data_IF_251617694491
#
_entry.id   IF_251617694491
#
_cell.length_a   1.000
_cell.length_b   1.000
_cell.length_c   1.000
_cell.angle_alpha   90.00
_cell.angle_beta   90.00
_cell.angle_gamma   90.00
#
_symmetry.space_group_name_H-M   'P 1'
#
loop_
_entity.id
_entity.type
_entity.pdbx_description
1 polymer ?
#
# COMPACT_ATOMS: atom_id res chain seq x y z
N UNK A 1 -54.83 -48.74 34.68
CA UNK A 1 -53.60 -49.58 34.72
C UNK A 1 -51.94 -49.58 34.40
N UNK A 2 -51.17 -48.86 35.07
CA UNK A 2 -49.48 -48.32 34.88
C UNK A 2 -48.70 -49.76 34.69
N UNK A 3 -47.78 -49.90 33.19
CA UNK A 3 -46.74 -50.55 33.18
C UNK A 3 -45.12 -50.61 33.82
N UNK A 4 -44.67 -51.06 34.02
CA UNK A 4 -43.41 -51.07 34.49
C UNK A 4 -42.63 -50.20 33.40
N UNK A 5 -41.30 -49.04 34.27
CA UNK A 5 -39.94 -49.08 33.55
C UNK A 5 -38.97 -50.55 33.48
N UNK A 6 -38.20 -51.03 32.99
CA UNK A 6 -37.22 -51.59 32.76
C UNK A 6 -35.93 -50.73 32.44
N UNK A 7 -35.22 -50.44 33.88
CA UNK A 7 -33.92 -49.99 33.79
C UNK A 7 -33.07 -51.07 33.70
N UNK A 8 -32.40 -50.93 32.76
CA UNK A 8 -31.54 -51.97 32.13
C UNK A 8 -29.73 -50.86 33.00
N UNK A 9 -28.84 -50.97 33.34
CA UNK A 9 -27.88 -50.71 33.71
C UNK A 9 -27.28 -51.22 32.81
N UNK A 10 -26.33 -50.64 31.75
CA UNK A 10 -24.98 -51.02 30.92
C UNK A 10 -23.69 -50.44 31.50
N UNK A 11 -23.31 -50.86 32.82
CA UNK A 11 -21.66 -50.89 32.90
C UNK A 11 -20.93 -51.26 32.02
N UNK A 12 -20.05 -50.35 31.72
CA UNK A 12 -18.55 -50.93 31.63
C UNK A 12 -17.96 -51.28 30.54
N UNK A 13 -16.57 -50.74 30.49
CA UNK A 13 -15.49 -50.86 30.20
C UNK A 13 -14.78 -49.68 29.18
N UNK A 14 -14.34 -48.51 30.18
CA UNK A 14 -13.01 -47.89 29.97
C UNK A 14 -12.39 -48.51 29.68
N UNK A 15 -11.67 -49.13 28.50
CA UNK A 15 -10.32 -49.85 28.83
C UNK A 15 -9.56 -48.72 27.95
N UNK A 16 -8.45 -48.78 28.83
CA UNK A 16 -7.12 -47.73 28.77
C UNK A 16 -6.31 -47.78 27.53
N UNK A 17 -6.24 -47.04 26.21
CA UNK A 17 -5.28 -47.04 25.17
C UNK A 17 -4.62 -45.81 25.49
N UNK A 18 -3.89 -45.93 26.41
CA UNK A 18 -3.00 -45.00 27.06
C UNK A 18 -1.56 -44.93 27.19
N UNK A 19 -0.97 -45.92 25.97
CA UNK A 19 0.53 -45.40 26.09
C UNK A 19 1.29 -46.44 24.57
N UNK A 20 1.38 -45.19 24.13
CA UNK A 20 2.25 -45.80 22.63
C UNK A 20 2.70 -44.66 22.08
N UNK A 21 2.78 -43.36 22.50
CA UNK A 21 3.19 -41.25 21.59
C UNK A 21 4.47 -41.26 22.16
N UNK A 22 5.28 -41.83 23.03
CA UNK A 22 5.97 -41.18 23.83
C UNK A 22 7.35 -41.29 23.12
N UNK A 23 7.58 -41.40 22.04
CA UNK A 23 8.97 -41.42 21.11
C UNK A 23 9.29 -40.67 19.91
N UNK A 24 8.55 -39.46 19.66
CA UNK A 24 9.67 -38.23 19.30
C UNK A 24 9.95 -37.43 20.28
N UNK A 25 11.36 -37.09 20.58
CA UNK A 25 12.15 -36.32 21.50
C UNK A 25 11.80 -34.93 21.42
N UNK A 26 10.81 -34.83 22.13
CA UNK A 26 10.71 -33.18 22.34
C UNK A 26 11.67 -32.71 22.97
N UNK A 27 12.67 -32.31 22.56
CA UNK A 27 13.71 -31.17 22.93
C UNK A 27 13.05 -29.75 23.45
N UNK A 28 12.41 -29.44 24.02
CA UNK A 28 12.06 -27.62 24.85
C UNK A 28 12.54 -27.00 24.05
N UNK A 29 11.76 -26.69 22.89
CA UNK A 29 12.04 -25.00 21.97
C UNK A 29 11.78 -24.58 23.06
N UNK A 30 12.37 -23.53 23.95
CA UNK A 30 11.97 -22.20 24.57
C UNK A 30 11.04 -21.40 23.41
N UNK A 31 10.24 -21.35 23.66
CA UNK A 31 9.78 -20.16 22.89
C UNK A 31 10.27 -18.76 22.20
N UNK A 32 10.45 -19.16 21.48
CA UNK A 32 11.47 -17.64 20.38
C UNK A 32 10.69 -16.23 21.13
N UNK A 33 11.12 -15.60 21.54
CA UNK A 33 10.28 -13.84 21.87
C UNK A 33 10.15 -13.90 21.17
N UNK A 34 8.81 -13.72 20.83
CA UNK A 34 7.88 -13.03 19.63
C UNK A 34 8.69 -11.42 19.35
N UNK A 35 9.69 -11.72 18.45
CA UNK A 35 9.69 -10.18 17.89
C UNK A 35 8.80 -9.24 17.68
N UNK A 36 8.40 -8.28 18.65
CA UNK A 36 7.56 -7.57 17.92
C UNK A 36 8.18 -6.65 16.92
N UNK A 37 7.27 -6.58 16.03
CA UNK A 37 7.43 -6.40 14.55
C UNK A 37 7.02 -4.85 14.83
N UNK A 38 8.36 -3.62 14.62
CA UNK A 38 8.18 -2.33 14.90
C UNK A 38 6.94 -2.07 14.27
N UNK A 39 6.43 -1.39 15.33
CA UNK A 39 4.74 -0.74 14.37
C UNK A 39 5.27 0.86 13.86
N UNK A 40 4.48 1.33 11.95
CA UNK A 40 4.57 2.08 11.89
C UNK A 40 3.90 3.27 12.84
N UNK A 41 4.20 4.32 13.34
CA UNK A 41 3.88 5.61 14.04
C UNK A 41 2.03 6.04 12.44
N UNK A 42 1.20 6.25 13.42
CA UNK A 42 0.22 6.48 13.03
C UNK A 42 0.45 7.49 11.68
N UNK A 43 0.05 7.67 10.78
CA UNK A 43 -0.23 8.66 9.60
C UNK A 43 -1.04 9.40 9.92
N UNK A 44 -0.42 11.28 10.07
CA UNK A 44 -1.49 12.25 10.51
C UNK A 44 -1.22 13.00 9.31
N UNK A 45 -2.61 13.44 8.79
CA UNK A 45 -3.04 14.01 7.63
C UNK A 45 -2.54 15.50 7.85
N UNK A 46 -2.42 16.31 6.62
CA UNK A 46 -2.14 17.71 6.48
C UNK A 46 -3.84 18.35 5.50
N UNK A 47 -3.74 19.42 5.40
CA UNK A 47 -4.20 20.52 4.52
C UNK A 47 -3.23 20.78 4.07
N UNK A 48 -3.20 20.96 2.24
CA UNK A 48 -2.43 21.77 1.80
C UNK A 48 -3.51 23.05 1.29
N UNK A 49 -3.02 23.74 2.08
CA UNK A 49 -3.59 25.72 1.68
C UNK A 49 -2.83 26.64 0.89
N UNK A 50 -1.81 26.15 -0.26
CA UNK A 50 -1.35 26.80 -1.21
C UNK A 50 -1.79 26.50 -2.35
N UNK A 51 -1.66 27.38 -3.22
CA UNK A 51 -2.61 27.23 -4.69
C UNK A 51 -0.97 26.57 -5.26
N UNK A 52 -2.22 25.67 -6.35
CA UNK A 52 -1.58 24.89 -7.30
C UNK A 52 -0.74 25.46 -8.04
N UNK A 53 -0.71 26.72 -8.64
CA UNK A 53 0.31 27.36 -9.64
C UNK A 53 1.98 27.24 -9.35
N UNK A 54 1.64 27.61 -8.16
CA UNK A 54 3.00 28.02 -7.30
C UNK A 54 3.89 27.21 -7.08
N UNK A 55 3.30 26.11 -6.79
CA UNK A 55 4.37 24.53 -6.99
C UNK A 55 5.42 24.67 -7.77
N UNK A 56 5.37 25.62 -9.22
CA UNK A 56 6.35 25.38 -10.10
C UNK A 56 7.44 25.91 -9.64
N UNK A 57 7.37 27.22 -9.21
CA UNK A 57 8.28 28.20 -8.26
C UNK A 57 8.87 27.35 -7.34
N UNK A 58 7.83 26.42 -6.32
CA UNK A 58 8.80 25.46 -5.35
C UNK A 58 9.32 24.83 -5.80
N UNK A 59 9.23 24.04 -7.03
CA UNK A 59 9.92 23.05 -7.53
C UNK A 59 11.30 23.43 -8.49
N UNK A 60 11.11 24.75 -8.96
CA UNK A 60 12.25 25.48 -9.54
C UNK A 60 13.78 24.85 -8.80
N UNK A 61 13.93 24.77 -7.82
CA UNK A 61 15.33 24.65 -7.39
C UNK A 61 15.70 23.40 -7.61
N UNK A 62 15.08 22.50 -7.64
CA UNK A 62 14.78 20.85 -7.65
C UNK A 62 16.04 20.66 -9.11
N UNK A 63 17.35 19.78 -8.68
CA UNK A 63 18.45 19.49 -9.82
C UNK A 63 17.94 18.88 -10.93
N UNK A 64 18.08 19.35 -11.86
CA UNK A 64 18.00 18.17 -13.25
C UNK A 64 16.21 18.19 -14.00
N UNK A 65 15.49 19.16 -12.77
CA UNK A 65 14.20 19.10 -12.74
C UNK A 65 13.64 19.70 -13.66
N UNK A 66 12.33 19.82 -14.41
CA UNK A 66 11.31 20.69 -15.29
C UNK A 66 10.34 20.52 -14.81
N UNK A 67 9.18 21.60 -14.09
CA UNK A 67 7.81 21.30 -13.75
C UNK A 67 7.22 22.03 -15.36
N UNK A 68 6.79 20.70 -15.92
CA UNK A 68 5.24 21.51 -17.11
C UNK A 68 3.93 21.68 -16.84
N UNK A 69 3.90 21.49 -15.77
CA UNK A 69 2.36 21.23 -15.33
C UNK A 69 2.30 21.54 -13.81
N UNK A 70 1.51 22.62 -13.22
CA UNK A 70 1.28 22.63 -11.89
C UNK A 70 -0.32 23.55 -11.86
N UNK A 71 -1.03 22.38 -11.65
CA UNK A 71 -3.05 23.14 -11.74
C UNK A 71 -3.88 22.46 -10.64
N UNK A 72 -4.47 22.94 -10.39
CA UNK A 72 -5.66 22.42 -9.61
C UNK A 72 -6.99 21.69 -10.54
N UNK A 73 -6.70 20.70 -9.98
CA UNK A 73 -8.12 18.95 -10.58
C UNK A 73 -9.29 19.25 -9.34
N UNK A 74 -10.33 19.50 -9.85
CA UNK A 74 -11.38 19.96 -8.78
C UNK A 74 -12.13 18.65 -8.78
N UNK A 75 -12.56 18.00 -7.58
CA UNK A 75 -12.85 17.02 -7.30
C UNK A 75 -14.39 16.57 -8.11
N UNK A 76 -13.98 15.02 -8.19
CA UNK A 76 -15.13 13.88 -9.15
C UNK A 76 -14.40 14.42 -10.79
N UNK A 77 -13.68 15.85 -11.32
CA UNK A 77 -12.93 15.95 -12.18
C UNK A 77 -12.09 14.36 -13.16
N UNK A 78 -11.71 14.05 -12.23
CA UNK A 78 -10.77 13.06 -12.26
C UNK A 78 -11.97 11.60 -11.26
N UNK A 79 -11.93 10.31 -12.56
CA UNK A 79 -12.62 9.50 -11.83
C UNK A 79 -11.62 8.12 -12.01
N UNK A 80 -11.50 7.39 -10.82
CA UNK A 80 -10.49 6.01 -11.40
C UNK A 80 -11.14 4.54 -10.68
N UNK A 81 -11.46 3.90 -10.92
CA UNK A 81 -11.91 2.75 -10.91
C UNK A 81 -13.10 2.74 -10.52
N UNK A 82 -13.96 3.78 -11.44
CA UNK A 82 -15.37 4.23 -11.61
C UNK A 82 -15.60 5.23 -9.92
N UNK A 83 -14.94 5.45 -9.40
CA UNK A 83 -14.70 6.46 -8.10
C UNK A 83 -14.46 8.04 -8.24
N UNK A 84 -14.99 8.64 -8.32
CA UNK A 84 -14.25 10.31 -8.14
C UNK A 84 -13.29 10.42 -7.20
N UNK A 85 -12.33 10.95 -7.67
CA UNK A 85 -11.32 11.53 -7.25
C UNK A 85 -11.44 12.97 -6.16
N UNK A 86 -11.09 13.08 -4.90
CA UNK A 86 -11.13 14.47 -4.46
C UNK A 86 -10.41 15.47 -5.19
N UNK A 87 -10.34 16.83 -4.75
CA UNK A 87 -9.85 17.69 -4.98
C UNK A 87 -7.91 17.54 -4.80
N UNK A 88 -6.93 17.96 -5.93
CA UNK A 88 -5.67 17.53 -5.66
C UNK A 88 -5.20 18.76 -6.59
N UNK A 89 -3.92 18.86 -6.48
CA UNK A 89 -2.73 19.66 -7.17
C UNK A 89 -2.22 18.79 -8.08
N UNK A 90 -2.88 18.76 -9.58
CA UNK A 90 -1.72 17.60 -10.34
C UNK A 90 -0.11 18.82 -10.97
N UNK A 91 1.06 17.94 -10.54
CA UNK A 91 1.87 18.42 -11.07
C UNK A 91 2.87 17.63 -11.97
N UNK A 92 3.26 17.87 -13.11
CA UNK A 92 3.74 17.06 -14.12
C UNK A 92 5.11 17.71 -14.33
N UNK A 93 5.79 16.60 -14.84
CA UNK A 93 7.40 16.83 -15.06
C UNK A 93 8.80 16.12 -15.39
N UNK A 94 9.44 16.36 -16.15
CA UNK A 94 10.19 16.00 -16.20
C UNK A 94 11.87 15.92 -15.76
N UNK A 95 12.63 14.86 -15.81
CA UNK A 95 13.91 14.92 -14.75
C UNK A 95 14.75 14.49 -15.38
N UNK A 96 16.27 14.97 -15.64
CA UNK A 96 17.24 14.14 -15.96
C UNK A 96 16.92 14.39 -17.98
N UNK A 97 17.00 15.69 -18.45
CA UNK A 97 16.25 15.56 -19.62
C UNK A 97 17.96 15.70 -20.32
N UNK A 98 18.18 14.87 -21.32
CA UNK A 98 19.48 14.70 -22.34
C UNK A 98 19.02 14.30 -23.58
N UNK A 99 19.85 14.69 -24.56
CA UNK A 99 20.25 14.32 -25.77
C UNK A 99 21.04 13.24 -26.10
N UNK A 100 20.77 11.99 -26.61
CA UNK A 100 21.39 10.62 -26.86
C UNK A 100 22.67 11.14 -27.79
N UNK A 101 23.84 10.51 -27.24
CA UNK A 101 24.82 10.58 -28.09
C UNK A 101 25.18 9.44 -29.30
N UNK A 102 23.89 8.26 -29.41
CA UNK A 102 23.61 7.27 -29.67
C UNK A 102 22.87 7.44 -31.45
N UNK A 103 21.81 7.80 -30.77
CA UNK A 103 20.29 8.19 -31.71
C UNK A 103 20.04 10.16 -32.23
N UNK A 104 20.42 10.58 -31.31
CA UNK A 104 20.24 12.16 -31.50
C UNK A 104 18.67 12.52 -31.00
N UNK A 105 18.23 11.47 -30.52
CA UNK A 105 16.96 11.52 -29.72
C UNK A 105 17.25 12.21 -28.26
N UNK A 106 16.04 13.13 -28.04
CA UNK A 106 15.89 13.72 -26.50
C UNK A 106 15.17 12.77 -25.72
N UNK A 107 15.57 12.28 -24.38
CA UNK A 107 14.84 11.66 -23.23
C UNK A 107 15.07 12.77 -22.50
N UNK A 108 14.26 12.24 -21.20
CA UNK A 108 13.61 12.47 -19.54
C UNK A 108 13.17 11.56 -19.18
N UNK A 109 13.09 11.36 -18.07
CA UNK A 109 12.10 10.81 -16.95
C UNK A 109 10.72 11.76 -16.67
N UNK A 110 9.52 11.02 -17.18
CA UNK A 110 8.54 11.62 -16.77
C UNK A 110 8.26 11.37 -15.58
N UNK A 111 7.56 12.63 -14.78
CA UNK A 111 6.58 12.29 -13.39
C UNK A 111 5.54 12.77 -13.29
N UNK A 112 4.46 12.46 -12.81
CA UNK A 112 3.04 12.91 -12.18
C UNK A 112 3.28 12.94 -10.75
N UNK A 113 2.41 14.04 -10.28
CA UNK A 113 2.41 13.86 -8.21
C UNK A 113 1.29 14.61 -8.41
N UNK A 114 0.26 13.43 -7.56
CA UNK A 114 -0.77 14.31 -6.91
C UNK A 114 -0.72 15.13 -5.70
N UNK A 115 -0.65 15.82 -4.80
CA UNK A 115 -1.01 16.27 -4.11
C UNK A 115 -2.57 16.81 -3.58
N UNK A 116 -2.85 15.74 -2.64
CA UNK A 116 -4.48 15.64 -2.48
C UNK A 116 -4.54 17.46 -1.38
N UNK A 117 -5.48 18.05 -1.61
CA UNK A 117 -5.98 19.01 -0.15
C UNK A 117 -6.41 18.79 0.72
N UNK A 118 -7.04 17.72 0.83
CA UNK A 118 -6.90 16.88 2.63
C UNK A 118 -5.99 15.63 2.31
N UNK A 119 -4.32 15.47 2.63
CA UNK A 119 -3.91 14.90 2.49
C UNK A 119 -4.08 13.89 3.69
N UNK A 120 -4.22 12.35 3.73
CA UNK A 120 -4.58 11.53 4.53
C UNK A 120 -2.53 11.13 5.48
N UNK A 121 -1.48 11.66 5.28
CA UNK A 121 -0.46 11.35 5.79
C UNK A 121 0.11 10.01 4.86
N UNK A 122 -0.72 9.68 4.28
CA UNK A 122 0.03 8.35 3.73
C UNK A 122 0.40 8.74 1.75
N UNK A 123 1.90 8.13 1.49
CA UNK A 123 2.34 8.71 0.37
C UNK A 123 2.38 7.38 -0.29
N UNK A 124 2.01 6.87 -1.65
CA UNK A 124 2.31 6.01 -2.76
C UNK A 124 2.45 6.37 -3.78
N UNK A 125 3.57 5.58 -4.16
CA UNK A 125 4.63 5.66 -5.45
C UNK A 125 4.49 4.57 -6.60
N UNK A 126 4.16 4.71 -7.68
CA UNK A 126 3.36 3.81 -9.05
C UNK A 126 4.64 4.28 -9.56
N UNK A 127 5.59 3.34 -9.85
CA UNK A 127 6.43 2.89 -11.18
C UNK A 127 5.57 2.21 -12.29
N UNK A 128 6.12 2.70 -13.80
CA UNK A 128 5.75 2.31 -15.04
C UNK A 128 6.41 0.74 -15.06
N UNK A 129 5.93 0.12 -15.56
CA UNK A 129 5.74 -1.35 -16.01
C UNK A 129 6.78 -1.41 -17.30
N UNK A 130 7.83 -2.12 -17.63
CA UNK A 130 8.65 -2.66 -18.62
C UNK A 130 9.67 -0.91 -19.78
N UNK A 131 9.45 -0.90 -20.81
CA UNK A 131 10.21 0.14 -21.30
C UNK A 131 9.23 1.11 -22.45
N UNK A 132 8.14 1.24 -22.11
CA UNK A 132 7.29 1.86 -22.40
C UNK A 132 7.42 3.58 -22.62
N UNK A 133 8.25 3.89 -21.65
CA UNK A 133 8.63 5.50 -21.80
C UNK A 133 7.51 6.15 -21.68
N UNK A 134 6.40 6.33 -21.76
CA UNK A 134 5.24 6.56 -20.90
C UNK A 134 5.00 7.18 -19.27
N UNK A 135 4.03 8.09 -18.96
CA UNK A 135 3.85 8.21 -17.72
C UNK A 135 2.40 7.69 -17.64
N UNK A 136 2.37 6.24 -16.90
CA UNK A 136 0.73 6.12 -16.37
C UNK A 136 0.54 6.35 -15.39
N UNK A 137 -0.76 6.55 -15.52
CA UNK A 137 -1.53 7.74 -14.31
C UNK A 137 -1.53 6.74 -13.76
N UNK A 138 -1.85 6.85 -12.06
CA UNK A 138 -2.00 5.89 -11.05
C UNK A 138 -3.60 5.68 -11.12
N UNK A 139 -3.33 4.23 -10.84
CA UNK A 139 -5.04 4.04 -11.08
C UNK A 139 -5.57 3.18 -9.80
#
# INVERSE_FOLDING_TARGET
MPRPSHHTARTSAAMAVAALLAACGGGETTPAAATTIPQLTAATGAVFAGDCASLQATFAGLANTQITVAETVAAGALSIGGQPVAEHCRVTGQMHQRTSAVDGNSYAIGFEVRLPKNWNGRFLHQGNGGIDGSVVTAT
#
